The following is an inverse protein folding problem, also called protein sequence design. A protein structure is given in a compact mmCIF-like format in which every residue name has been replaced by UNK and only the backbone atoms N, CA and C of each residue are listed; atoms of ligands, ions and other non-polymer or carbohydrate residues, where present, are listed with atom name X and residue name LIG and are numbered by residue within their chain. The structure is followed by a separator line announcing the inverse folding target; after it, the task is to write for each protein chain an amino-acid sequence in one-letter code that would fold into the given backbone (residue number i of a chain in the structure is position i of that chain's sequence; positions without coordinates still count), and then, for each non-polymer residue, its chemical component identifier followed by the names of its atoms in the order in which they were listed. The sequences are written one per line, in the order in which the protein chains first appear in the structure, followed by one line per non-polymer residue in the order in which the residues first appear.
data_IF_038069618898
#
_entry.id   IF_038069618898
#
_cell.length_a   1.000
_cell.length_b   1.000
_cell.length_c   1.000
_cell.angle_alpha   90.00
_cell.angle_beta   90.00
_cell.angle_gamma   90.00
#
_symmetry.space_group_name_H-M   'P 1'
#
loop_
_entity.id
_entity.type
_entity.pdbx_description
1 polymer ?
#
# COMPACT_ATOMS: atom_id res chain seq x y z
N UNK A 1 -10.55 -4.82 21.29
CA UNK A 1 -11.09 -4.79 19.63
C UNK A 1 -10.01 -3.94 19.02
N UNK A 2 -8.98 -4.43 17.95
CA UNK A 2 -7.79 -4.31 17.29
C UNK A 2 -8.02 -2.84 16.70
N UNK A 3 -7.21 -2.28 16.86
CA UNK A 3 -7.23 -0.98 15.55
C UNK A 3 -6.03 -0.46 14.90
N UNK A 4 -5.90 0.45 14.20
CA UNK A 4 -4.52 0.01 13.46
C UNK A 4 -3.83 -0.72 12.80
N UNK A 5 -2.45 -0.91 12.67
CA UNK A 5 -1.78 -2.21 12.12
C UNK A 5 -1.82 -3.23 12.86
N UNK A 6 -2.46 -4.40 12.63
CA UNK A 6 -2.26 -6.03 13.07
C UNK A 6 -1.03 -7.09 12.56
N UNK A 7 0.00 -7.39 13.13
CA UNK A 7 0.67 -8.61 12.20
C UNK A 7 -0.02 -9.90 12.87
N UNK A 8 -0.29 -10.97 11.65
CA UNK A 8 -0.63 -12.31 12.40
C UNK A 8 -0.10 -13.25 10.99
N UNK A 9 0.52 -14.19 11.33
CA UNK A 9 0.86 -15.24 10.66
C UNK A 9 2.05 -14.32 9.29
N UNK A 10 2.88 -13.34 9.76
CA UNK A 10 4.11 -13.15 9.10
C UNK A 10 3.21 -12.12 8.24
N UNK A 11 2.09 -11.78 8.08
CA UNK A 11 1.37 -10.81 7.37
C UNK A 11 0.77 -9.68 7.95
N UNK A 12 0.71 -8.40 7.75
CA UNK A 12 -0.11 -7.13 8.33
C UNK A 12 -0.75 -7.09 7.70
N UNK A 13 -2.10 -6.45 8.46
CA UNK A 13 -3.27 -6.09 8.58
C UNK A 13 -3.51 -5.03 8.93
N UNK A 14 -4.70 -3.83 8.64
CA UNK A 14 -4.99 -3.07 8.94
C UNK A 14 -6.41 -2.63 9.40
N UNK A 15 -6.87 -1.83 10.58
CA UNK A 15 -7.85 -1.97 11.35
C UNK A 15 -8.59 -1.04 11.17
N UNK A 16 -9.64 -0.28 10.82
CA UNK A 16 -10.38 1.33 11.17
C UNK A 16 -10.09 1.21 12.76
N UNK A 17 -11.09 2.38 12.80
CA UNK A 17 -11.13 3.06 13.98
C UNK A 17 -12.25 2.38 14.73
N UNK A 18 -13.53 1.80 14.01
CA UNK A 18 -14.38 0.70 14.91
C UNK A 18 -13.97 -1.04 14.86
N UNK A 19 -12.89 -0.90 14.38
CA UNK A 19 -12.32 -2.70 14.43
C UNK A 19 -12.75 -3.14 13.24
N UNK A 20 -12.85 -2.52 11.87
CA UNK A 20 -12.98 -3.29 10.88
C UNK A 20 -11.92 -3.11 10.05
N UNK A 21 -11.50 -4.46 9.15
CA UNK A 21 -10.13 -4.62 8.61
C UNK A 21 -10.94 -4.19 7.29
N UNK A 22 -9.74 -3.56 7.10
CA UNK A 22 -9.93 -2.10 5.62
C UNK A 22 -9.02 -3.47 4.57
N UNK A 23 -9.14 -3.26 4.03
CA UNK A 23 -8.63 -3.80 2.23
C UNK A 23 -8.39 -2.67 1.11
N UNK A 24 -8.02 -3.09 0.19
CA UNK A 24 -7.69 -1.62 -1.08
C UNK A 24 -6.80 -1.21 -0.25
N UNK A 25 -6.80 0.60 -1.31
CA UNK A 25 -6.15 1.67 -0.64
C UNK A 25 -6.54 2.14 0.71
N UNK A 26 -5.29 2.60 1.44
CA UNK A 26 -5.51 2.73 2.85
C UNK A 26 -4.80 4.11 3.06
N UNK A 27 -5.43 5.44 3.61
CA UNK A 27 -4.26 6.19 3.81
C UNK A 27 -3.99 6.84 5.34
N UNK A 28 -3.59 6.54 5.78
CA UNK A 28 -3.14 5.77 7.52
C UNK A 28 -3.19 7.72 8.16
N UNK A 29 -3.28 8.47 7.57
CA UNK A 29 -3.05 9.77 8.25
C UNK A 29 -1.96 10.70 8.07
N UNK A 30 -0.46 9.64 7.63
CA UNK A 30 0.40 10.45 7.95
C UNK A 30 1.25 10.80 6.60
N UNK A 31 0.30 11.18 5.70
CA UNK A 31 0.79 11.14 4.51
C UNK A 31 1.30 9.99 3.27
N UNK A 32 1.08 8.87 3.90
CA UNK A 32 1.50 7.61 3.14
C UNK A 32 0.43 6.87 2.77
N UNK A 33 0.16 6.10 1.79
CA UNK A 33 -0.62 5.15 1.19
C UNK A 33 0.28 3.95 0.95
N UNK A 34 -1.13 2.79 1.57
CA UNK A 34 -1.03 1.65 1.31
C UNK A 34 -1.87 0.97 1.09
N UNK A 35 -1.57 -0.42 0.74
CA UNK A 35 -2.71 -1.19 -0.38
C UNK A 35 -2.61 -2.68 0.29
N UNK A 36 -3.73 -2.99 0.55
CA UNK A 36 -4.42 -4.34 1.34
C UNK A 36 -5.22 -5.27 0.22
N UNK A 37 -4.62 -5.97 0.35
CA UNK A 37 -5.32 -7.38 -0.66
C UNK A 37 -6.61 -7.58 -0.54
N UNK A 38 -7.36 -8.11 -1.29
CA UNK A 38 -8.93 -8.60 -0.99
C UNK A 38 -8.75 -9.57 0.17
N UNK A 39 -7.67 -10.07 0.27
CA UNK A 39 -7.41 -10.90 1.83
C UNK A 39 -7.04 -10.53 3.21
N UNK A 40 -6.53 -8.96 3.00
CA UNK A 40 -6.78 -8.10 3.98
C UNK A 40 -5.26 -8.14 4.02
N UNK A 41 -4.43 -8.84 3.27
CA UNK A 41 -3.06 -8.41 3.94
C UNK A 41 -2.44 -7.77 3.45
N UNK A 42 -1.68 -6.84 4.03
CA UNK A 42 -0.94 -5.99 3.19
C UNK A 42 0.29 -5.85 2.15
N UNK A 43 0.17 -5.07 0.84
CA UNK A 43 0.63 -5.75 -0.42
C UNK A 43 2.32 -5.34 -0.51
N UNK A 44 2.74 -5.44 -0.52
CA UNK A 44 4.63 -5.00 -1.35
C UNK A 44 4.80 -5.42 -2.91
N UNK A 45 5.65 -4.91 -2.96
CA UNK A 45 6.34 -4.76 -4.49
C UNK A 45 5.28 -4.22 -5.44
N UNK A 46 5.43 -4.61 -6.51
CA UNK A 46 4.61 -4.02 -7.65
C UNK A 46 3.33 -4.42 -7.66
N UNK A 47 2.34 -3.16 -7.93
CA UNK A 47 0.71 -3.32 -7.97
C UNK A 47 0.13 -2.44 -9.27
N UNK A 48 -0.11 -3.56 -9.73
CA UNK A 48 -1.18 -3.21 -11.05
C UNK A 48 -2.77 -3.18 -10.72
N UNK A 49 -2.65 -1.60 -11.07
CA UNK A 49 -4.51 -1.13 -10.53
C UNK A 49 -4.57 -0.49 -11.13
N UNK A 50 -5.89 -0.51 -11.79
CA UNK A 50 -6.41 -0.02 -12.73
C UNK A 50 -6.03 0.54 -13.85
N UNK A 51 -4.81 -0.39 -14.35
CA UNK A 51 -4.33 0.39 -15.45
C UNK A 51 -3.21 1.19 -15.26
N UNK A 52 -2.99 1.17 -14.09
CA UNK A 52 -1.42 1.99 -13.49
C UNK A 52 -0.85 1.13 -12.65
N UNK A 53 0.48 1.42 -12.85
CA UNK A 53 1.66 0.38 -11.71
C UNK A 53 1.95 1.60 -10.55
N UNK A 54 2.04 1.01 -9.64
CA UNK A 54 2.40 1.38 -7.58
C UNK A 54 3.11 0.63 -7.54
N UNK A 55 4.44 1.00 -6.70
CA UNK A 55 5.45 0.21 -5.90
C UNK A 55 5.11 0.68 -4.99
N UNK A 56 5.14 -0.66 -3.51
CA UNK A 56 5.07 -0.59 -2.62
C UNK A 56 6.40 -1.15 -2.00
N UNK A 57 6.91 -0.40 -0.76
CA UNK A 57 8.02 -0.60 -0.22
C UNK A 57 7.90 -1.91 0.68
N UNK A 58 9.29 -2.32 1.02
CA UNK A 58 8.86 -3.07 1.58
C UNK A 58 8.26 -2.71 3.05
N UNK A 59 7.96 -2.06 3.80
CA UNK A 59 7.28 -2.02 4.60
C UNK A 59 5.82 -1.52 4.68
N UNK A 60 5.14 -1.66 3.24
CA UNK A 60 3.95 -1.41 2.79
C UNK A 60 3.19 0.12 1.95
N UNK A 61 4.71 1.22 2.47
CA UNK A 61 4.07 2.12 2.17
C UNK A 61 4.77 2.60 0.51
N UNK A 62 3.46 3.31 -0.21
CA UNK A 62 3.27 3.22 -1.71
C UNK A 62 4.61 4.59 -1.80
N UNK A 63 5.57 4.24 -2.56
CA UNK A 63 6.55 5.32 -3.42
C UNK A 63 5.90 6.12 -3.94
N UNK A 64 6.48 7.14 -3.82
CA UNK A 64 6.57 8.19 -4.49
C UNK A 64 8.08 9.29 -4.86
N UNK A 65 7.49 9.65 -6.13
CA UNK A 65 8.35 10.79 -6.10
C UNK A 65 10.15 10.09 -6.08
N UNK A 66 10.26 9.16 -6.76
CA UNK A 66 11.17 8.20 -7.13
C UNK A 66 10.91 6.94 -8.41
N UNK A 67 12.32 6.93 -9.05
CA UNK A 67 11.96 5.45 -9.73
C UNK A 67 12.78 4.40 -9.27
N UNK A 68 12.02 3.77 -9.88
CA UNK A 68 12.04 2.02 -9.45
C UNK A 68 12.08 1.46 -10.48
N UNK A 69 13.61 0.56 -10.76
CA UNK A 69 13.73 -0.64 -12.05
C UNK A 69 12.73 0.05 -13.72
N UNK A 70 13.45 0.96 -13.82
CA UNK A 70 12.82 1.77 -14.89
C UNK A 70 11.84 2.11 -14.98
N UNK A 71 10.87 2.60 -14.21
CA UNK A 71 9.78 3.19 -13.72
C UNK A 71 10.06 4.44 -12.71
N UNK A 72 8.91 5.77 -13.28
CA UNK A 72 9.07 6.78 -12.14
C UNK A 72 7.73 7.08 -11.67
N UNK A 73 7.74 6.93 -10.35
CA UNK A 73 6.31 7.08 -9.54
C UNK A 73 6.51 8.44 -8.99
N UNK A 74 5.26 9.16 -9.71
CA UNK A 74 4.99 10.62 -9.70
C UNK A 74 5.10 10.74 -7.94
N UNK A 75 4.31 12.18 -8.04
CA UNK A 75 3.80 12.33 -6.71
C UNK A 75 2.49 11.80 -5.70
N UNK A 76 1.50 11.51 -6.56
CA UNK A 76 0.66 10.44 -6.50
C UNK A 76 0.58 8.79 -7.09
N UNK A 77 2.46 8.57 -6.83
CA UNK A 77 2.49 7.13 -6.56
C UNK A 77 2.29 6.20 -8.15
N UNK A 78 1.65 7.03 -9.12
CA UNK A 78 1.41 6.50 -10.32
C UNK A 78 3.04 6.49 -11.32
N UNK A 79 3.15 4.90 -11.59
CA UNK A 79 4.41 4.50 -12.16
C UNK A 79 4.09 5.06 -14.23
N UNK A 80 5.14 4.95 -14.56
CA UNK A 80 5.57 5.66 -15.65
C UNK A 80 7.02 5.25 -16.07
N UNK A 81 6.91 4.41 -17.28
CA UNK A 81 8.30 3.62 -17.97
C UNK A 81 8.99 5.52 -18.08
N UNK A 82 10.00 5.25 -17.81
CA UNK A 82 11.21 5.85 -18.30
C UNK A 82 12.11 5.68 -19.27
#
# INVERSE_FOLDING_TARGET
RTRGWFQYGGKWYYFDGNGYMKTGWVNTGNGKWYYLNPDGDMKTGWLYDKNIWYYLNNDGSMAVNRSQDGWYLGADGAGRKE
#
